data_IF_790687616809
#
_entry.id   IF_790687616809
#
_cell.length_a   1.000
_cell.length_b   1.000
_cell.length_c   1.000
_cell.angle_alpha   90.00
_cell.angle_beta   90.00
_cell.angle_gamma   90.00
#
_symmetry.space_group_name_H-M   'P 1'
#
loop_
_entity.id
_entity.type
_entity.pdbx_description
1 polymer ?
#
# COMPACT_ATOMS: atom_id res chain seq x y z
N UNK A 1 13.29 -1.99 2.13
CA UNK A 1 13.21 -1.84 1.04
C UNK A 1 13.14 -0.16 0.75
N UNK A 2 12.72 0.66 1.51
CA UNK A 2 12.89 2.19 0.76
C UNK A 2 14.09 2.44 0.68
N UNK A 3 15.64 1.96 1.48
CA UNK A 3 17.03 2.15 1.22
C UNK A 3 17.58 1.80 -0.19
N UNK A 4 17.27 0.38 0.08
CA UNK A 4 17.42 -0.29 -1.01
C UNK A 4 16.83 0.31 -2.38
N UNK A 5 15.32 0.71 -2.53
CA UNK A 5 15.31 1.35 -4.19
C UNK A 5 16.05 2.83 -4.05
N UNK A 6 16.58 3.57 -2.88
CA UNK A 6 17.05 5.03 -2.99
C UNK A 6 18.50 4.45 -3.64
N UNK A 7 19.29 3.49 -3.42
CA UNK A 7 20.37 3.17 -3.32
C UNK A 7 20.59 2.41 -4.97
N UNK A 8 19.34 2.32 -5.13
CA UNK A 8 18.97 1.65 -6.96
C UNK A 8 19.01 3.32 -7.66
N UNK A 9 17.94 3.80 -7.43
CA UNK A 9 17.83 5.22 -8.11
C UNK A 9 19.52 5.85 -8.12
N UNK A 10 19.85 5.94 -7.04
CA UNK A 10 21.50 6.80 -6.72
C UNK A 10 22.33 6.10 -8.06
N UNK A 11 22.29 4.61 -8.08
CA UNK A 11 23.08 4.23 -8.82
C UNK A 11 23.07 4.54 -10.70
N UNK A 12 21.38 4.24 -10.51
CA UNK A 12 21.01 4.30 -12.14
C UNK A 12 20.96 6.03 -12.42
N UNK A 13 20.58 6.71 -11.85
CA UNK A 13 20.94 8.33 -12.34
C UNK A 13 19.51 9.15 -12.47
N UNK A 14 19.38 9.91 -12.65
CA UNK A 14 18.81 11.30 -12.91
C UNK A 14 17.03 10.57 -13.89
N UNK A 15 17.41 10.60 -14.61
CA UNK A 15 16.29 10.01 -15.76
C UNK A 15 15.79 8.54 -15.71
N UNK A 16 15.96 7.99 -14.50
CA UNK A 16 15.39 6.56 -14.00
C UNK A 16 14.19 6.47 -13.50
N UNK A 17 13.04 5.80 -13.94
CA UNK A 17 12.09 5.60 -13.59
C UNK A 17 11.62 3.99 -12.75
N UNK A 18 11.25 4.48 -11.44
CA UNK A 18 10.85 2.92 -10.74
C UNK A 18 9.07 2.81 -10.58
N UNK A 19 8.52 1.04 -10.58
CA UNK A 19 7.28 1.21 -9.95
C UNK A 19 7.74 0.04 -8.80
N UNK A 20 6.69 0.30 -7.56
CA UNK A 20 6.86 -0.44 -5.84
C UNK A 20 5.81 -0.84 -6.18
N UNK A 21 5.96 -2.25 -6.54
CA UNK A 21 4.31 -2.72 -6.53
C UNK A 21 4.67 -3.43 -4.84
N UNK A 22 3.76 -3.16 -3.71
CA UNK A 22 3.70 -3.83 -2.63
C UNK A 22 2.22 -3.29 -2.37
N UNK A 23 1.14 -4.15 -1.13
CA UNK A 23 0.15 -3.90 -1.14
C UNK A 23 -0.27 -2.78 -0.23
N UNK A 24 -1.59 -2.37 -0.66
CA UNK A 24 -2.11 -0.78 -0.19
C UNK A 24 -1.09 -0.53 0.93
N UNK A 25 -1.30 -1.10 2.24
CA UNK A 25 -1.01 -1.13 3.35
C UNK A 25 0.56 -0.23 3.46
N UNK A 26 1.78 -0.72 2.43
CA UNK A 26 3.02 0.06 2.33
C UNK A 26 3.17 0.66 1.60
N UNK A 27 2.36 0.98 0.59
CA UNK A 27 2.59 2.65 -0.52
C UNK A 27 1.52 3.47 -0.13
N UNK A 28 0.61 3.58 0.44
CA UNK A 28 -0.05 4.76 1.28
C UNK A 28 0.85 5.44 2.08
N UNK A 29 0.50 7.02 2.36
CA UNK A 29 1.16 7.97 3.66
C UNK A 29 0.55 7.41 4.82
N UNK A 30 1.62 6.65 5.61
CA UNK A 30 1.37 6.31 6.78
C UNK A 30 0.77 7.60 7.85
N UNK A 31 1.66 8.73 7.74
CA UNK A 31 0.60 9.59 8.29
C UNK A 31 -1.40 10.19 8.45
N UNK A 32 -1.75 9.31 7.15
CA UNK A 32 -2.80 9.86 6.93
C UNK A 32 -3.48 8.59 7.58
N UNK A 33 -2.96 7.78 8.36
CA UNK A 33 -3.89 5.87 8.44
C UNK A 33 -3.01 6.07 10.46
N UNK A 34 -4.12 5.17 10.89
CA UNK A 34 -3.62 4.43 12.15
C UNK A 34 -2.23 4.51 12.56
N UNK A 35 -1.42 3.90 11.35
CA UNK A 35 -0.27 3.57 11.42
C UNK A 35 0.40 4.57 11.93
N UNK A 36 0.60 5.65 11.24
CA UNK A 36 1.14 6.99 11.78
C UNK A 36 0.67 7.86 12.92
N UNK A 37 -0.85 8.34 13.47
CA UNK A 37 -1.15 8.83 14.49
C UNK A 37 -1.17 7.94 15.43
N UNK A 38 -1.61 6.64 15.51
CA UNK A 38 -1.85 5.78 17.17
C UNK A 38 -0.65 4.70 17.14
N UNK A 39 0.10 4.21 15.98
CA UNK A 39 1.27 3.05 16.34
C UNK A 39 2.40 3.54 16.28
N UNK A 40 3.16 4.93 15.84
CA UNK A 40 4.03 5.71 15.41
C UNK A 40 5.06 4.72 14.29
N UNK A 41 4.15 4.17 13.65
CA UNK A 41 4.44 3.39 12.46
C UNK A 41 4.96 3.81 11.27
N UNK A 42 5.93 3.58 10.47
CA UNK A 42 6.64 3.97 9.22
C UNK A 42 5.83 2.98 8.07
N UNK A 43 5.39 3.33 6.73
CA UNK A 43 5.46 2.86 6.00
C UNK A 43 6.47 2.87 4.86
N UNK A 44 6.48 2.33 3.60
CA UNK A 44 7.21 2.66 2.62
C UNK A 44 7.14 4.05 2.00
N UNK A 45 5.42 4.34 1.73
CA UNK A 45 5.07 5.22 1.16
C UNK A 45 5.54 6.72 1.68
N UNK A 46 5.08 6.53 3.08
CA UNK A 46 5.28 7.48 4.23
C UNK A 46 6.80 8.14 3.50
N UNK A 47 7.60 7.33 3.27
CA UNK A 47 8.96 7.64 3.22
C UNK A 47 9.14 8.27 1.94
N UNK A 48 8.59 7.44 0.85
CA UNK A 48 8.93 7.73 -0.27
C UNK A 48 8.52 9.53 -0.65
N UNK A 49 7.35 9.50 -0.27
CA UNK A 49 6.35 10.87 -0.41
C UNK A 49 7.28 11.97 0.35
N UNK A 50 7.85 11.56 1.44
CA UNK A 50 8.86 12.70 2.44
C UNK A 50 10.07 12.98 1.72
N UNK A 51 10.61 11.64 0.97
CA UNK A 51 12.15 11.78 0.25
C UNK A 51 11.93 12.39 -1.13
N UNK A 52 10.77 12.48 -1.82
CA UNK A 52 10.37 12.97 -3.29
C UNK A 52 9.29 13.81 -3.76
N UNK A 53 8.65 13.77 -2.34
CA UNK A 53 7.25 14.55 -2.59
C UNK A 53 6.60 14.60 -3.88
N UNK A 54 6.62 15.49 -4.45
CA UNK A 54 5.08 15.80 -6.33
C UNK A 54 5.78 14.43 -6.82
N UNK A 55 7.30 14.29 -6.93
CA UNK A 55 8.00 13.25 -7.93
C UNK A 55 7.36 11.81 -7.39
N UNK A 56 7.00 11.30 -5.95
CA UNK A 56 6.23 9.95 -5.73
C UNK A 56 4.80 10.34 -5.85
N UNK A 57 4.57 9.13 -6.63
CA UNK A 57 2.66 8.75 -7.00
C UNK A 57 2.51 7.48 -6.34
N UNK A 58 1.63 7.75 -5.72
CA UNK A 58 0.72 6.05 -5.04
C UNK A 58 -0.39 6.27 -5.96
N UNK A 59 -0.23 4.66 -5.95
CA UNK A 59 -2.38 4.15 -7.03
C UNK A 59 -2.25 3.53 -5.97
N UNK A 60 -3.51 3.11 -5.36
CA UNK A 60 -4.33 2.17 -5.04
C UNK A 60 -5.24 1.91 -5.45
N UNK A 61 -5.23 1.21 -4.99
CA UNK A 61 -6.60 -0.49 -5.66
C UNK A 61 -7.73 -1.05 -4.28
N UNK A 62 -8.98 -0.35 -4.65
CA UNK A 62 -10.22 -0.76 -3.67
C UNK A 62 -10.74 -1.87 -4.89
N UNK A 63 -11.58 -2.64 -3.98
CA UNK A 63 -13.01 -3.42 -4.57
C UNK A 63 -14.19 -3.63 -3.58
N UNK A 64 -15.21 -4.01 -3.97
CA UNK A 64 -16.57 -4.11 -2.92
C UNK A 64 -17.18 -5.26 -2.82
N UNK A 65 -16.33 -6.31 -4.29
CA UNK A 65 -17.14 -7.59 -4.44
C UNK A 65 -16.63 -8.73 -4.94
N UNK A 66 -17.11 -9.92 -4.79
CA UNK A 66 -16.11 -11.26 -5.57
C UNK A 66 -15.38 -12.06 -4.55
N UNK A 67 -14.26 -12.49 -4.51
CA UNK A 67 -13.10 -13.83 -4.11
C UNK A 67 -12.19 -13.18 -3.70
N UNK A 68 -11.20 -13.53 -3.01
CA UNK A 68 -9.70 -13.18 -3.01
C UNK A 68 -9.05 -14.54 -2.07
N UNK A 69 -8.07 -14.75 -2.80
CA UNK A 69 -6.82 -15.78 -2.42
C UNK A 69 -6.48 -15.12 -1.12
N UNK A 70 -6.59 -16.31 -0.30
CA UNK A 70 -6.42 -15.62 1.32
C UNK A 70 -6.18 -16.96 2.44
N UNK A 71 -5.32 -16.66 3.80
CA UNK A 71 -5.14 -17.74 4.10
C UNK A 71 -6.04 -16.92 5.62
N UNK A 72 -6.75 -18.14 6.39
CA UNK A 72 -7.46 -17.87 7.54
C UNK A 72 -6.93 -17.30 8.56
N UNK A 73 -5.47 -17.73 9.23
CA UNK A 73 -4.52 -17.66 10.22
C UNK A 73 -3.07 -17.49 9.30
N UNK A 74 -1.78 -17.01 10.28
CA UNK A 74 -1.37 -17.07 10.03
C UNK A 74 -0.41 -18.34 9.99
N UNK A 75 0.20 -18.72 8.36
CA UNK A 75 1.15 -19.88 8.44
C UNK A 75 -0.03 -20.97 7.51
N UNK A 76 -1.69 -20.71 7.19
CA UNK A 76 -2.19 -21.40 7.07
C UNK A 76 -2.46 -22.01 5.43
N UNK A 77 -2.98 -22.69 4.65
CA UNK A 77 -2.81 -22.35 3.71
C UNK A 77 -3.77 -21.21 2.77
N UNK A 78 -3.60 -21.26 1.60
CA UNK A 78 -4.15 -20.43 0.88
C UNK A 78 -5.83 -20.74 0.42
N UNK A 79 -6.73 -19.85 1.14
CA UNK A 79 -8.38 -20.70 0.50
C UNK A 79 -8.52 -19.25 -0.34
N UNK A 80 -9.74 -19.93 -1.60
CA UNK A 80 -10.38 -18.76 -1.82
C UNK A 80 -11.68 -18.60 -1.46
N UNK A 81 -11.80 -16.69 -0.76
CA UNK A 81 -12.82 -16.60 0.35
C UNK A 81 -13.53 -15.67 -0.60
N UNK A 82 -15.13 -15.40 -0.11
CA UNK A 82 -15.44 -14.62 -0.32
C UNK A 82 -15.60 -12.93 0.36
N UNK A 83 -15.82 -12.13 -0.64
CA UNK A 83 -15.72 -11.04 0.22
C UNK A 83 -16.91 -10.02 1.31
N UNK A 84 -16.34 -9.59 2.20
CA UNK A 84 -17.36 -8.94 2.71
C UNK A 84 -18.47 -8.20 2.08
N UNK A 85 -19.30 -7.92 2.64
CA UNK A 85 -20.28 -6.70 1.79
C UNK A 85 -19.31 -5.01 2.43
N UNK A 86 -19.01 -3.82 1.47
CA UNK A 86 -18.54 -3.09 1.66
C UNK A 86 -19.23 -2.31 3.26
N UNK A 87 -18.74 -1.64 4.38
CA UNK A 87 -19.32 -1.11 5.13
C UNK A 87 -20.09 0.10 4.85
N UNK A 88 -21.27 0.56 5.83
CA UNK A 88 -21.73 1.25 5.56
C UNK A 88 -20.67 2.74 5.62
N UNK A 89 -21.03 3.99 4.83
CA UNK A 89 -20.29 5.29 4.90
C UNK A 89 -18.84 4.85 4.19
N UNK A 90 -18.42 3.52 3.60
CA UNK A 90 -16.81 3.19 3.35
C UNK A 90 -16.61 3.82 2.09
N UNK A 91 -15.03 3.56 1.85
CA UNK A 91 -15.14 4.10 0.07
C UNK A 91 -15.68 3.26 -0.89
N UNK A 92 -15.38 1.56 -0.12
CA UNK A 92 -15.88 0.82 -1.17
C UNK A 92 -17.48 0.80 -1.30
N UNK A 93 -18.11 1.01 -0.43
CA UNK A 93 -19.45 0.74 -0.52
C UNK A 93 -19.78 2.51 -1.54
N UNK A 94 -19.05 3.67 -1.74
CA UNK A 94 -19.61 4.54 -2.23
C UNK A 94 -18.81 4.01 -4.15
N UNK A 95 -17.80 3.79 -4.00
CA UNK A 95 -17.36 3.38 -5.94
C UNK A 95 -17.57 2.47 -6.26
N UNK A 96 -18.61 1.54 -6.17
CA UNK A 96 -18.98 0.65 -6.40
C UNK A 96 -20.55 0.49 -5.99
#
# INVERSE_FOLDING_TARGET
MFETLTRLLEHRGRDFKTIVWAHNSHIGDARATSMGWSREELNVGHLFKERFAAQALSIGTGTKTGTVAVAQDWDDNMNIMELQPGLPGSYEELMY
#
